data_IF_196563845680
#
_entry.id   IF_196563845680
#
_cell.length_a   1.000
_cell.length_b   1.000
_cell.length_c   1.000
_cell.angle_alpha   90.00
_cell.angle_beta   90.00
_cell.angle_gamma   90.00
#
_symmetry.space_group_name_H-M   'P 1'
#
loop_
_entity.id
_entity.type
_entity.pdbx_description
1 polymer ?
#
# COMPACT_ATOMS: atom_id res chain seq x y z
N UNK A 1 -26.67 4.67 0.09
CA UNK A 1 -25.44 5.69 0.05
C UNK A 1 -24.24 4.64 -0.62
N UNK A 2 -23.08 5.29 -1.13
CA UNK A 2 -21.80 4.26 -1.35
C UNK A 2 -20.89 4.53 0.13
N UNK A 3 -20.37 3.08 0.46
CA UNK A 3 -18.58 3.49 1.03
C UNK A 3 -17.90 4.14 0.28
N UNK A 4 -17.26 4.99 0.97
CA UNK A 4 -15.76 5.63 0.42
C UNK A 4 -14.67 4.64 0.25
N UNK A 5 -13.89 4.20 -0.90
CA UNK A 5 -12.97 3.25 -1.17
C UNK A 5 -11.92 3.81 0.01
N UNK A 6 -11.50 2.68 0.44
CA UNK A 6 -10.11 3.14 1.46
C UNK A 6 -9.09 2.34 0.63
N UNK A 7 -7.88 3.21 1.36
CA UNK A 7 -6.27 2.95 1.34
C UNK A 7 -5.70 2.77 2.69
N UNK A 8 -4.78 1.89 3.05
CA UNK A 8 -3.87 2.15 3.81
C UNK A 8 -2.52 2.11 3.23
N UNK A 9 -1.84 3.07 3.45
CA UNK A 9 -0.38 3.00 3.55
C UNK A 9 0.71 3.00 4.75
N UNK A 10 1.24 2.08 4.28
CA UNK A 10 2.16 1.15 5.52
C UNK A 10 3.62 1.90 5.22
N UNK A 11 4.53 2.64 5.50
CA UNK A 11 5.36 3.22 5.62
C UNK A 11 6.00 4.35 6.19
N UNK A 12 7.53 4.44 6.73
CA UNK A 12 7.89 5.28 7.82
C UNK A 12 8.41 6.95 7.19
N UNK A 13 8.30 6.63 5.85
CA UNK A 13 8.59 8.18 5.13
C UNK A 13 7.46 8.90 5.58
N UNK A 14 7.76 10.05 6.07
CA UNK A 14 6.56 11.28 6.35
C UNK A 14 6.17 11.78 4.61
N UNK A 15 7.08 12.09 4.22
CA UNK A 15 6.76 12.88 3.28
C UNK A 15 6.20 12.62 1.69
N UNK A 16 6.55 10.89 1.84
CA UNK A 16 5.32 9.88 0.57
C UNK A 16 4.67 10.19 1.30
N UNK A 17 4.32 9.59 2.73
CA UNK A 17 3.09 9.27 3.30
C UNK A 17 1.98 10.39 3.04
N UNK A 18 2.04 11.33 2.75
CA UNK A 18 1.48 13.01 2.51
C UNK A 18 1.54 13.02 1.39
N UNK A 19 2.04 12.87 0.28
CA UNK A 19 2.07 12.85 -1.27
C UNK A 19 1.16 11.62 -1.43
N UNK A 20 1.27 10.59 -1.18
CA UNK A 20 0.09 9.78 -1.35
C UNK A 20 -1.31 10.12 -1.20
N UNK A 21 -1.25 10.66 0.51
CA UNK A 21 -2.64 10.89 1.07
C UNK A 21 -3.21 12.41 0.23
N UNK A 22 -2.70 12.91 0.04
CA UNK A 22 -2.86 13.97 -1.02
C UNK A 22 -3.27 13.91 -2.73
N UNK A 23 -2.55 12.75 -3.12
CA UNK A 23 -3.38 11.85 -4.31
C UNK A 23 -4.59 11.72 -4.14
N UNK A 24 -4.72 10.59 -3.05
CA UNK A 24 -5.58 9.75 -3.16
C UNK A 24 -7.20 10.69 -2.76
N UNK A 25 -6.84 11.03 -1.69
CA UNK A 25 -7.84 12.22 -1.14
C UNK A 25 -8.60 12.65 -2.43
N UNK A 26 -7.54 13.34 -3.31
CA UNK A 26 -8.41 14.05 -4.57
C UNK A 26 -9.24 13.07 -4.87
N UNK A 27 -9.10 11.77 -5.75
CA UNK A 27 -9.67 10.39 -5.60
C UNK A 27 -10.78 10.36 -4.85
N UNK A 28 -11.04 11.21 -4.22
CA UNK A 28 -12.16 10.90 -2.80
C UNK A 28 -11.92 9.37 -2.05
N UNK A 29 -10.93 8.95 -1.58
CA UNK A 29 -10.74 7.80 -0.85
C UNK A 29 -10.09 8.12 0.45
N UNK A 30 -10.49 7.20 1.57
CA UNK A 30 -10.53 7.53 2.69
C UNK A 30 -9.34 7.50 2.88
N UNK A 31 -7.81 7.92 3.29
CA UNK A 31 -6.83 7.55 3.37
C UNK A 31 -6.00 7.31 5.17
N UNK A 32 -5.94 6.40 5.52
CA UNK A 32 -5.01 5.38 6.77
C UNK A 32 -3.58 5.66 6.27
N UNK A 33 -3.07 5.82 7.37
CA UNK A 33 -1.25 5.63 7.03
C UNK A 33 -1.55 5.45 8.55
N UNK A 34 0.22 3.82 8.07
CA UNK A 34 0.73 3.64 9.64
C UNK A 34 2.42 3.47 9.26
N UNK A 35 3.44 3.98 10.21
CA UNK A 35 4.17 3.99 9.98
C UNK A 35 5.14 2.60 10.64
N UNK A 36 4.15 1.61 11.16
CA UNK A 36 5.10 0.30 11.28
C UNK A 36 4.12 -0.88 10.55
N UNK A 37 4.98 -1.94 10.63
CA UNK A 37 3.96 -3.13 10.60
C UNK A 37 3.07 -3.43 11.81
N UNK A 38 3.33 -3.36 12.58
CA UNK A 38 2.59 -3.80 13.96
C UNK A 38 1.23 -2.86 13.76
N UNK A 39 1.48 -1.43 13.58
CA UNK A 39 0.11 -0.76 13.39
C UNK A 39 -0.50 -1.11 12.29
N UNK A 40 0.52 -1.17 11.21
CA UNK A 40 -0.46 -1.57 9.67
C UNK A 40 -1.00 -3.22 9.77
N UNK A 41 -0.85 -3.36 10.50
CA UNK A 41 -1.70 -5.18 10.63
C UNK A 41 -2.83 -4.64 11.13
N UNK A 42 -2.97 -4.41 12.27
CA UNK A 42 -3.77 -3.57 12.88
C UNK A 42 -5.14 -2.83 11.95
N UNK A 43 -4.34 -2.18 11.43
CA UNK A 43 -5.30 -1.28 10.60
C UNK A 43 -5.80 -1.62 9.20
N UNK A 44 -5.34 -3.14 8.88
CA UNK A 44 -5.43 -3.69 7.69
C UNK A 44 -6.60 -4.96 8.22
N UNK A 45 -6.44 -5.51 9.07
CA UNK A 45 -7.80 -6.17 9.60
C UNK A 45 -8.68 -5.47 10.04
N UNK A 46 -9.02 -3.63 10.72
CA UNK A 46 -9.69 -2.94 10.82
C UNK A 46 -10.54 -2.81 9.54
N UNK A 47 -9.85 -1.99 8.89
CA UNK A 47 -10.85 -1.46 8.01
C UNK A 47 -10.54 -1.95 6.39
N UNK A 48 -10.01 -3.15 6.45
CA UNK A 48 -9.78 -4.20 4.68
C UNK A 48 -10.17 -2.53 3.70
N UNK A 49 -8.89 -2.39 2.96
CA UNK A 49 -8.68 -1.12 2.90
C UNK A 49 -8.65 -1.96 1.21
N UNK A 50 -9.38 -0.67 0.01
CA UNK A 50 -9.45 -1.53 -1.10
C UNK A 50 -8.02 -1.39 -1.88
N UNK A 51 -7.34 -0.23 -1.51
CA UNK A 51 -5.77 -0.50 -1.87
C UNK A 51 -4.67 -0.54 -0.45
N UNK A 52 -3.62 -1.19 -0.48
CA UNK A 52 -2.39 -1.41 0.33
C UNK A 52 -1.19 -0.65 -0.49
N UNK A 53 -0.28 0.34 0.23
CA UNK A 53 0.70 0.31 -0.18
C UNK A 53 1.87 -0.07 0.87
N UNK A 54 2.57 -1.08 0.52
CA UNK A 54 3.57 -1.85 1.52
C UNK A 54 4.71 -1.79 1.19
N UNK A 55 5.72 -0.43 2.32
CA UNK A 55 6.77 -0.58 1.79
C UNK A 55 7.91 -1.22 2.46
N UNK A 56 9.02 -2.25 2.10
CA UNK A 56 9.68 -3.13 2.56
C UNK A 56 10.46 -2.80 3.63
N UNK A 57 11.08 -1.24 3.79
CA UNK A 57 11.92 -1.11 4.95
C UNK A 57 11.28 -0.35 6.08
N UNK A 58 10.56 -1.22 6.90
CA UNK A 58 10.15 -0.29 8.01
C UNK A 58 10.79 -0.70 9.41
N UNK A 59 10.80 -0.07 10.33
CA UNK A 59 11.40 0.22 11.74
C UNK A 59 11.32 -1.23 12.44
N UNK A 60 10.42 -2.28 12.37
CA UNK A 60 10.14 -3.26 13.07
C UNK A 60 10.11 -4.77 12.23
N UNK A 61 10.39 -4.14 10.97
CA UNK A 61 10.67 -5.60 9.75
C UNK A 61 10.82 -5.03 8.14
N UNK A 62 10.53 -6.22 7.55
CA UNK A 62 10.79 -5.90 5.82
C UNK A 62 8.97 -6.22 5.42
N UNK A 63 8.21 -5.50 5.36
CA UNK A 63 6.87 -5.76 5.23
C UNK A 63 6.62 -6.58 3.72
N UNK A 64 7.34 -6.90 2.98
CA UNK A 64 7.43 -7.85 1.48
C UNK A 64 7.13 -9.13 2.37
N UNK A 65 8.05 -9.26 2.66
CA UNK A 65 7.66 -10.87 3.28
C UNK A 65 5.94 -11.04 4.41
N UNK A 66 5.35 -10.02 4.38
CA UNK A 66 3.86 -10.50 4.61
C UNK A 66 3.12 -10.19 3.88
N UNK A 67 3.52 -10.09 2.63
CA UNK A 67 2.84 -9.81 0.87
C UNK A 67 2.12 -10.62 1.08
N UNK A 68 2.65 -11.97 0.87
CA UNK A 68 1.41 -13.04 0.28
C UNK A 68 0.71 -13.51 1.49
N UNK A 69 0.98 -13.28 2.82
CA UNK A 69 0.01 -13.33 3.60
C UNK A 69 -1.22 -12.54 3.37
N UNK A 70 -1.03 -11.38 3.38
CA UNK A 70 -1.96 -10.46 2.91
C UNK A 70 -2.95 -10.31 2.04
N UNK A 71 -2.27 -10.69 0.88
CA UNK A 71 -2.81 -11.62 -0.68
C UNK A 71 -3.91 -12.57 -0.14
N UNK A 72 -3.27 -13.56 0.71
CA UNK A 72 -4.14 -14.46 0.64
C UNK A 72 -5.28 -14.06 1.67
N UNK A 73 -5.32 -13.41 2.90
CA UNK A 73 -6.28 -13.06 3.92
C UNK A 73 -6.91 -11.99 3.24
N UNK A 74 -6.50 -11.23 2.81
CA UNK A 74 -7.29 -10.07 2.02
C UNK A 74 -7.51 -9.81 0.69
N UNK A 75 -8.21 -10.86 -0.32
CA UNK A 75 -8.13 -11.16 -1.60
C UNK A 75 -8.67 -10.11 -2.75
N UNK A 76 -9.64 -9.50 -1.81
CA UNK A 76 -10.14 -8.24 -2.59
C UNK A 76 -9.12 -6.46 -2.14
N UNK A 77 -8.08 -6.29 -1.73
CA UNK A 77 -6.86 -5.67 -1.55
C UNK A 77 -6.18 -5.44 -2.57
N UNK A 78 -6.15 -4.44 -3.24
CA UNK A 78 -4.85 -4.19 -3.96
C UNK A 78 -3.47 -4.06 -3.45
N UNK A 79 -2.56 -4.89 -3.83
CA UNK A 79 -1.21 -4.75 -2.96
C UNK A 79 -0.85 -3.81 -4.18
N UNK A 80 0.12 -2.61 -3.24
CA UNK A 80 1.28 -2.18 -4.16
C UNK A 80 2.31 -2.38 -3.06
N UNK A 81 3.36 -2.70 -4.01
CA UNK A 81 4.85 -3.03 -2.88
C UNK A 81 5.65 -1.58 -3.47
N UNK A 82 6.28 -1.35 -2.39
CA UNK A 82 7.20 -0.02 -2.90
C UNK A 82 8.47 -0.53 -2.04
N UNK A 83 9.67 -0.27 -2.75
CA UNK A 83 11.01 -0.06 -1.88
C UNK A 83 11.71 1.28 -2.63
N UNK A 84 12.52 1.41 -2.13
CA UNK A 84 13.73 2.32 -2.94
C UNK A 84 14.93 1.27 -3.33
N UNK A 85 15.15 0.23 -3.01
CA UNK A 85 16.11 -0.89 -3.37
C UNK A 85 14.82 -1.90 -4.12
N UNK A 86 15.79 -2.94 -4.88
CA UNK A 86 15.20 -3.80 -5.42
C UNK A 86 15.38 -4.96 -4.95
N UNK A 87 14.68 -5.55 -3.58
CA UNK A 87 14.55 -6.85 -2.70
C UNK A 87 14.01 -7.83 -3.52
N UNK A 88 14.32 -8.98 -3.71
CA UNK A 88 13.96 -9.74 -4.05
C UNK A 88 12.03 -9.87 -3.80
N UNK A 89 11.60 -10.31 -4.91
CA UNK A 89 9.68 -10.14 -5.07
C UNK A 89 9.37 -11.05 -3.74
N UNK A 90 8.48 -11.23 -2.94
CA UNK A 90 8.18 -12.31 -2.95
C UNK A 90 7.19 -13.48 -3.49
N UNK A 91 7.62 -15.06 -3.52
CA UNK A 91 6.27 -15.49 -4.27
C UNK A 91 4.70 -15.39 -3.84
N UNK A 92 4.06 -14.40 -4.67
CA UNK A 92 2.53 -14.44 -4.33
C UNK A 92 2.03 -15.23 -4.57
N UNK A 93 0.68 -15.17 -4.09
CA UNK A 93 -0.31 -16.26 -4.86
C UNK A 93 -1.05 -15.93 -5.97
N UNK A 94 -0.98 -16.74 -7.05
CA UNK A 94 -1.22 -17.20 -8.50
C UNK A 94 -2.76 -16.11 -8.68
N UNK A 95 -3.69 -15.63 -8.02
CA UNK A 95 -4.73 -14.94 -7.83
C UNK A 95 -4.27 -13.98 -7.43
N UNK A 96 -3.30 -13.22 -6.99
CA UNK A 96 -2.95 -11.88 -6.02
C UNK A 96 -2.98 -10.74 -7.11
N UNK A 97 -3.90 -10.12 -6.58
CA UNK A 97 -3.85 -8.11 -7.06
C UNK A 97 -2.51 -7.28 -6.59
N UNK A 98 -1.74 -7.38 -7.98
CA UNK A 98 -0.70 -6.70 -7.16
C UNK A 98 0.62 -5.97 -8.03
N UNK A 99 1.10 -5.30 -7.66
CA UNK A 99 1.91 -4.25 -8.71
C UNK A 99 3.25 -3.88 -7.81
N UNK A 100 4.42 -3.58 -8.42
CA UNK A 100 5.64 -2.90 -7.66
C UNK A 100 5.91 -1.39 -8.15
N UNK A 101 6.12 -0.85 -7.27
CA UNK A 101 6.63 0.43 -7.54
C UNK A 101 7.55 1.19 -6.89
N UNK A 102 9.11 1.53 -7.89
CA UNK A 102 10.41 1.99 -7.46
C UNK A 102 9.91 2.88 -6.63
N UNK A 103 10.78 3.54 -5.39
CA UNK A 103 10.85 4.80 -5.03
C UNK A 103 11.98 5.58 -6.11
N UNK A 104 12.26 6.63 -6.61
CA UNK A 104 11.11 7.77 -5.46
C UNK A 104 9.98 7.62 -6.48
N UNK A 105 9.21 8.36 -5.92
CA UNK A 105 7.38 8.33 -6.48
C UNK A 105 7.10 9.70 -6.41
N UNK A 106 6.78 10.02 -7.82
CA UNK A 106 6.29 11.53 -7.65
C UNK A 106 4.87 11.59 -8.38
N UNK A 107 4.05 12.63 -8.37
CA UNK A 107 2.60 12.76 -9.07
C UNK A 107 2.55 12.33 -10.35
N UNK A 108 3.38 12.60 -11.63
CA UNK A 108 3.11 12.15 -12.24
C UNK A 108 3.23 10.55 -12.40
N UNK A 109 4.14 10.35 -11.89
CA UNK A 109 4.10 8.17 -11.32
C UNK A 109 2.88 7.54 -11.03
N UNK A 110 2.22 8.52 -10.03
CA UNK A 110 0.67 8.38 -9.26
C UNK A 110 -0.37 8.73 -10.69
N UNK A 111 0.01 9.78 -10.86
CA UNK A 111 -1.21 9.27 -12.43
C UNK A 111 -0.75 8.70 -13.26
N UNK A 112 0.36 8.15 -13.35
CA UNK A 112 0.16 6.89 -14.89
C UNK A 112 -0.06 5.71 -14.12
N UNK A 113 -0.02 5.38 -13.00
CA UNK A 113 -0.11 4.06 -12.67
C UNK A 113 -1.38 3.94 -12.06
N UNK A 114 -2.42 5.14 -11.60
CA UNK A 114 -3.33 4.99 -10.88
C UNK A 114 -4.95 5.79 -11.87
N UNK A 115 -4.61 6.69 -12.15
CA UNK A 115 -5.27 7.31 -12.95
C UNK A 115 -6.88 6.50 -12.95
N UNK A 116 -6.48 5.06 -13.25
CA UNK A 116 -8.12 4.72 -13.55
C UNK A 116 -8.77 4.10 -12.27
N UNK A 117 -8.03 4.16 -11.02
CA UNK A 117 -8.81 3.94 -9.85
C UNK A 117 -9.89 5.02 -8.86
#
# INVERSE_FOLDING_TARGET
>A
MQDSKKILIIDDETDLCLLLKEYFLRKSYEVIISHTLKDGGVQLSSHRPDILFLDNNLPDGTGWQNAPSYAASYPNTYIVLISAFHPSLPEMPANAKYRVIEKPIGMADLDKQFSGF
#
